data_IF_758933308607
#
_entry.id   IF_758933308607
#
_cell.length_a   1.000
_cell.length_b   1.000
_cell.length_c   1.000
_cell.angle_alpha   90.00
_cell.angle_beta   90.00
_cell.angle_gamma   90.00
#
_symmetry.space_group_name_H-M   'P 1'
#
loop_
_entity.id
_entity.type
_entity.pdbx_description
1 polymer ?
#
# COMPACT_ATOMS: atom_id res chain seq x y z
N UNK A 1 -16.05 5.13 5.86
CA UNK A 1 -15.73 5.46 4.65
C UNK A 1 -14.02 4.86 4.81
N UNK A 2 -13.83 4.31 3.56
CA UNK A 2 -12.49 3.83 3.42
C UNK A 2 -11.59 5.00 2.78
N UNK A 3 -10.25 4.50 3.36
CA UNK A 3 -8.80 5.60 3.11
C UNK A 3 -9.01 5.20 1.88
N UNK A 4 -8.41 6.48 1.33
CA UNK A 4 -7.97 6.32 -0.16
C UNK A 4 -6.64 6.90 -0.56
N UNK A 5 -5.38 6.37 -0.34
CA UNK A 5 -4.29 7.18 -1.01
C UNK A 5 -4.03 7.74 -2.72
N UNK A 6 -4.12 8.55 -2.68
CA UNK A 6 -3.30 8.85 -4.18
C UNK A 6 -1.60 9.02 -4.60
N UNK A 7 -1.46 9.21 -5.53
CA UNK A 7 0.11 8.64 -5.97
C UNK A 7 0.76 7.64 -4.84
N UNK A 8 0.32 6.33 -4.62
CA UNK A 8 0.38 5.22 -4.35
C UNK A 8 0.86 4.17 -4.68
N UNK A 9 2.16 3.66 -4.28
CA UNK A 9 2.49 2.52 -4.98
C UNK A 9 3.09 1.69 -3.93
N UNK A 10 2.47 0.36 -3.92
CA UNK A 10 2.56 -0.99 -3.32
C UNK A 10 3.76 -2.10 -3.21
N UNK A 11 4.36 -1.68 -3.78
CA UNK A 11 5.55 -2.35 -4.09
C UNK A 11 6.89 -1.76 -4.10
N UNK A 12 7.84 -2.24 -4.35
CA UNK A 12 9.17 -1.91 -4.29
C UNK A 12 9.41 -1.73 -5.79
N UNK A 13 10.48 -0.54 -5.90
CA UNK A 13 11.00 0.05 -7.02
C UNK A 13 9.94 0.75 -8.34
N UNK A 14 8.83 0.66 -7.64
CA UNK A 14 7.92 1.01 -8.60
C UNK A 14 7.37 1.98 -9.35
N UNK A 15 7.59 2.04 -10.37
CA UNK A 15 7.62 3.19 -12.23
C UNK A 15 6.45 3.15 -12.44
N UNK A 16 5.64 4.61 -12.68
CA UNK A 16 4.66 5.03 -13.17
C UNK A 16 5.30 5.49 -14.76
N UNK A 17 4.81 5.11 -16.17
CA UNK A 17 5.18 5.82 -17.11
C UNK A 17 4.77 4.53 -18.42
N UNK A 18 5.50 3.97 -19.26
CA UNK A 18 4.73 3.06 -20.20
C UNK A 18 5.41 1.70 -19.66
N UNK A 19 3.91 1.36 -19.60
CA UNK A 19 4.20 -0.60 -19.39
C UNK A 19 3.65 -1.21 -20.64
N UNK A 20 4.08 -2.43 -20.98
CA UNK A 20 3.49 -3.43 -21.43
C UNK A 20 2.63 -4.66 -20.27
N UNK A 21 1.19 -4.77 -21.08
CA UNK A 21 0.45 -5.91 -20.35
C UNK A 21 1.14 -6.91 -20.64
N UNK A 22 1.59 -7.91 -19.89
CA UNK A 22 1.44 -9.37 -19.67
C UNK A 22 0.48 -10.46 -19.88
N UNK A 23 -0.97 -9.76 -19.25
CA UNK A 23 -2.06 -10.39 -19.21
C UNK A 23 -2.74 -9.84 -19.94
N UNK A 24 -4.54 -10.20 -19.57
CA UNK A 24 -5.60 -9.90 -20.39
C UNK A 24 -6.20 -8.81 -18.67
N UNK A 25 -6.60 -7.58 -19.04
CA UNK A 25 -7.48 -6.44 -18.04
C UNK A 25 -8.11 -5.89 -18.55
N UNK A 26 -9.27 -5.25 -17.85
CA UNK A 26 -10.27 -4.50 -18.24
C UNK A 26 -10.23 -2.95 -17.41
N UNK A 27 -9.67 -1.88 -18.55
CA UNK A 27 -10.24 -0.76 -18.21
C UNK A 27 -11.05 0.08 -17.85
N UNK A 28 -11.10 0.71 -16.51
CA UNK A 28 -12.25 1.35 -16.57
C UNK A 28 -12.82 2.75 -16.10
N UNK A 29 -13.39 3.10 -16.02
CA UNK A 29 -13.90 4.68 -16.34
C UNK A 29 -13.59 5.57 -15.12
N UNK A 30 -13.59 4.85 -14.14
CA UNK A 30 -12.79 4.89 -12.34
C UNK A 30 -12.60 3.76 -11.31
N UNK A 31 -12.42 4.26 -10.52
CA UNK A 31 -11.90 3.08 -9.67
C UNK A 31 -13.53 3.14 -8.75
N UNK A 32 -14.44 3.36 -9.05
CA UNK A 32 -15.86 3.13 -8.82
C UNK A 32 -16.20 2.26 -8.82
N UNK A 33 -17.29 1.33 -7.65
CA UNK A 33 -18.10 0.44 -8.04
C UNK A 33 -18.89 0.51 -9.00
N UNK A 34 -18.75 -0.20 -10.13
CA UNK A 34 -19.82 -0.33 -11.39
C UNK A 34 -19.51 0.62 -12.28
N UNK A 35 -18.39 0.86 -12.12
CA UNK A 35 -17.90 2.03 -13.52
C UNK A 35 -17.58 1.37 -14.76
N UNK A 36 -18.06 1.56 -15.47
CA UNK A 36 -18.38 1.33 -17.41
C UNK A 36 -17.10 0.74 -17.47
N UNK A 37 -16.81 -0.61 -18.63
CA UNK A 37 -15.43 -0.68 -19.14
C UNK A 37 -15.58 0.37 -20.16
N UNK A 38 -13.76 0.66 -20.53
CA UNK A 38 -13.70 1.88 -21.22
C UNK A 38 -13.14 0.89 -22.80
N UNK A 39 -11.98 0.37 -22.55
CA UNK A 39 -11.16 -1.06 -23.36
C UNK A 39 -11.04 -1.90 -22.89
N UNK A 40 -10.24 -3.05 -23.09
CA UNK A 40 -9.82 -4.10 -23.04
C UNK A 40 -8.31 -3.87 -23.01
N UNK A 41 -7.34 -4.10 -22.19
CA UNK A 41 -5.90 -4.17 -22.78
C UNK A 41 -5.59 -5.56 -22.86
N UNK A 42 -4.81 -6.31 -23.84
CA UNK A 42 -4.29 -7.56 -24.30
C UNK A 42 -2.87 -7.49 -23.83
N UNK A 43 -2.18 -8.93 -23.72
CA UNK A 43 -1.11 -9.10 -23.24
C UNK A 43 -0.22 -8.52 -24.85
N UNK A 44 0.94 -8.19 -24.41
CA UNK A 44 1.56 -7.16 -25.63
C UNK A 44 1.11 -5.77 -25.67
N UNK A 45 0.07 -5.30 -25.35
CA UNK A 45 -0.41 -3.82 -25.28
C UNK A 45 0.50 -2.86 -24.84
N UNK A 46 0.73 -1.78 -25.11
CA UNK A 46 1.60 -0.60 -24.64
C UNK A 46 0.54 0.14 -24.03
N UNK A 47 0.48 0.63 -22.53
CA UNK A 47 -0.71 1.33 -22.18
C UNK A 47 0.56 2.65 -20.99
N UNK A 48 0.29 3.47 -20.48
CA UNK A 48 0.98 5.07 -19.93
C UNK A 48 0.38 4.58 -18.94
N UNK A 49 1.01 4.01 -17.68
CA UNK A 49 0.48 3.98 -15.97
C UNK A 49 0.77 5.60 -15.72
N UNK A 50 -0.18 6.21 -15.09
CA UNK A 50 -0.10 7.65 -14.84
C UNK A 50 0.34 8.04 -13.05
N UNK A 51 -0.69 6.93 -12.49
CA UNK A 51 -0.49 7.03 -11.06
C UNK A 51 -1.27 5.82 -10.38
N UNK A 52 -1.18 5.47 -9.39
CA UNK A 52 -1.52 4.47 -8.38
C UNK A 52 -2.81 5.07 -7.43
N UNK A 53 -4.10 4.29 -7.23
CA UNK A 53 -4.54 4.73 -6.02
C UNK A 53 -4.91 3.77 -5.09
N UNK A 54 -4.46 3.51 -4.32
CA UNK A 54 -4.81 2.63 -3.15
C UNK A 54 -6.13 2.94 -2.08
N UNK A 55 -6.91 2.12 -2.54
CA UNK A 55 -8.49 1.97 -1.53
C UNK A 55 -8.57 0.98 -0.76
N UNK A 56 -8.07 1.40 0.16
CA UNK A 56 -8.62 0.50 1.67
C UNK A 56 -9.46 0.35 2.19
N UNK A 57 -10.54 -0.74 2.24
CA UNK A 57 -11.63 -1.04 2.60
C UNK A 57 -11.85 -1.32 4.40
N UNK A 58 -11.04 -2.02 5.01
CA UNK A 58 -10.72 -2.43 6.13
C UNK A 58 -9.34 -2.22 6.55
N UNK A 59 -8.58 -1.42 7.73
CA UNK A 59 -7.63 -1.41 7.85
C UNK A 59 -7.34 -2.84 8.10
N UNK A 60 -5.90 -2.97 8.47
CA UNK A 60 -5.28 -4.69 9.33
C UNK A 60 -4.87 -3.43 11.03
N UNK A 61 -4.90 -4.70 11.60
CA UNK A 61 -3.99 -4.43 13.00
C UNK A 61 -2.80 -4.96 13.31
N UNK A 62 -2.25 -3.92 13.91
CA UNK A 62 -0.90 -4.59 14.79
C UNK A 62 -1.05 -4.18 16.02
N UNK A 63 -0.82 -4.84 17.09
CA UNK A 63 -0.27 -4.70 18.23
C UNK A 63 0.93 -4.54 18.41
N UNK A 64 1.77 -3.55 19.42
CA UNK A 64 2.56 -3.26 19.91
C UNK A 64 2.79 -3.95 21.40
N UNK A 65 3.96 -4.88 21.42
CA UNK A 65 3.71 -5.90 22.52
C UNK A 65 4.94 -5.62 23.37
N UNK A 66 6.07 -5.19 22.66
CA UNK A 66 7.20 -4.55 23.59
C UNK A 66 7.15 -2.79 23.36
N UNK A 67 7.35 -2.16 24.14
CA UNK A 67 7.52 -0.74 24.05
C UNK A 67 8.73 -0.42 22.40
N UNK A 68 8.57 0.57 21.74
CA UNK A 68 9.53 0.99 20.72
C UNK A 68 9.13 2.08 20.05
N UNK A 69 10.08 2.53 19.61
CA UNK A 69 10.08 4.23 18.81
C UNK A 69 10.26 3.66 17.21
N UNK A 70 8.98 4.20 16.42
CA UNK A 70 8.68 3.72 14.87
C UNK A 70 8.32 4.97 14.44
N UNK A 71 7.83 4.64 12.81
CA UNK A 71 6.76 5.52 12.32
C UNK A 71 7.68 6.36 11.59
N UNK A 72 7.69 7.10 10.49
CA UNK A 72 8.35 7.93 10.04
C UNK A 72 7.50 8.82 9.12
N UNK A 73 7.37 9.96 9.10
CA UNK A 73 6.80 10.80 8.19
C UNK A 73 7.93 10.92 6.70
N UNK A 74 6.59 11.55 5.55
CA UNK A 74 7.65 12.04 4.63
C UNK A 74 8.73 12.98 4.30
N UNK A 75 10.19 12.16 4.49
CA UNK A 75 11.15 13.32 4.72
C UNK A 75 11.54 13.47 5.98
N UNK A 76 11.10 12.90 7.06
CA UNK A 76 11.56 12.60 8.57
C UNK A 76 13.15 11.43 8.55
N UNK A 77 13.97 11.86 9.47
CA UNK A 77 14.86 11.14 9.74
C UNK A 77 15.61 10.33 10.53
N UNK A 78 14.31 10.53 11.34
CA UNK A 78 14.00 9.80 12.78
C UNK A 78 12.70 9.23 13.02
N UNK A 79 12.38 8.06 13.99
CA UNK A 79 10.92 7.79 14.24
C UNK A 79 10.11 9.02 15.60
N UNK A 80 9.20 9.23 14.93
CA UNK A 80 8.19 10.07 15.90
C UNK A 80 7.29 9.49 16.72
N UNK A 81 7.16 8.27 16.69
CA UNK A 81 6.18 7.28 17.96
C UNK A 81 7.20 6.53 18.74
N UNK A 82 6.98 6.99 20.00
CA UNK A 82 7.17 6.32 21.11
C UNK A 82 5.87 5.05 22.03
N UNK A 83 6.23 4.11 21.41
CA UNK A 83 4.21 3.14 21.68
C UNK A 83 5.04 2.72 22.53
N UNK A 84 4.17 2.16 23.43
CA UNK A 84 4.06 1.44 24.93
C UNK A 84 2.82 -0.01 24.85
N UNK A 85 3.37 -0.98 25.00
CA UNK A 85 2.88 -2.58 24.75
C UNK A 85 1.06 -2.34 24.94
N UNK A 86 0.50 -2.75 24.24
CA UNK A 86 -1.22 -2.77 24.17
C UNK A 86 -1.34 -1.22 22.62
N UNK A 87 -0.30 -0.41 22.41
CA UNK A 87 -1.14 0.08 21.79
C UNK A 87 -1.19 -0.63 20.14
N UNK A 88 -1.82 0.12 19.95
CA UNK A 88 -2.48 -0.23 17.86
C UNK A 88 -1.94 0.52 16.73
N UNK A 89 -1.67 0.41 15.66
CA UNK A 89 -1.78 0.33 15.01
C UNK A 89 -2.77 -0.05 13.60
N UNK A 90 -2.74 0.87 12.89
CA UNK A 90 -4.07 0.34 11.65
C UNK A 90 -3.29 0.55 10.71
N UNK A 91 -2.59 -0.70 10.07
CA UNK A 91 -2.42 -0.63 8.79
C UNK A 91 -3.14 -0.07 7.58
N UNK A 92 -2.88 0.14 6.47
CA UNK A 92 -3.87 1.11 5.69
C UNK A 92 -3.03 -0.26 4.06
N UNK A 93 -1.83 0.22 3.93
CA UNK A 93 -1.65 -0.53 2.96
C UNK A 93 -0.09 -0.91 2.95
N UNK A 94 0.55 -2.16 2.25
CA UNK A 94 1.96 -2.44 2.30
C UNK A 94 2.68 -1.42 1.23
N UNK A 95 4.03 -1.10 1.06
CA UNK A 95 4.67 -0.20 0.17
C UNK A 95 5.64 -0.74 -0.66
N UNK A 96 6.52 -1.80 0.08
CA UNK A 96 7.39 -3.16 -0.59
C UNK A 96 8.37 -3.02 0.55
N UNK A 97 8.98 -4.09 0.50
CA UNK A 97 10.34 -3.89 1.58
C UNK A 97 9.48 -4.36 3.27
N UNK A 98 8.97 -4.80 3.42
CA UNK A 98 8.05 -4.93 4.45
C UNK A 98 7.61 -3.36 5.09
N UNK A 99 7.80 -2.15 4.24
CA UNK A 99 7.39 -1.14 4.81
C UNK A 99 6.04 -1.21 5.04
N UNK A 100 4.95 -0.78 5.14
CA UNK A 100 3.60 -0.18 5.42
C UNK A 100 3.33 0.90 6.36
N UNK A 101 2.50 1.44 5.26
CA UNK A 101 1.61 3.17 5.69
C UNK A 101 0.72 2.37 6.54
N UNK A 102 0.50 3.10 7.86
CA UNK A 102 -0.76 2.70 8.72
C UNK A 102 -0.80 4.27 9.69
N UNK A 103 -1.93 4.09 10.40
CA UNK A 103 -2.36 5.42 11.11
C UNK A 103 -2.54 5.29 12.22
N UNK A 104 -2.12 6.15 13.17
CA UNK A 104 -1.49 5.74 14.64
C UNK A 104 -2.34 7.21 15.07
N UNK A 105 -3.02 7.83 16.14
CA UNK A 105 -2.88 8.92 16.93
C UNK A 105 -3.46 10.15 15.98
N UNK A 106 -4.01 9.94 14.46
CA UNK A 106 -4.45 10.94 14.02
C UNK A 106 -3.27 11.66 12.88
N UNK A 107 -2.57 10.56 12.85
CA UNK A 107 -1.42 11.03 11.42
C UNK A 107 -1.37 9.64 11.18
N UNK A 108 -0.44 9.68 9.82
CA UNK A 108 -0.07 8.61 9.18
C UNK A 108 1.30 8.40 9.11
N UNK A 109 2.21 7.19 9.07
CA UNK A 109 3.11 6.81 9.39
C UNK A 109 3.56 5.24 8.24
N UNK A 110 4.95 5.34 8.13
CA UNK A 110 5.38 4.82 7.51
C UNK A 110 6.85 3.56 8.31
N UNK A 111 6.75 2.25 8.55
CA UNK A 111 7.63 1.88 8.90
C UNK A 111 7.53 0.23 8.36
N UNK A 112 8.87 -0.82 8.71
CA UNK A 112 9.22 -1.98 8.43
C UNK A 112 8.08 -3.02 9.03
N UNK A 113 7.34 -2.82 9.10
CA UNK A 113 6.19 -3.71 10.28
C UNK A 113 6.06 -5.32 9.87
N UNK A 114 6.16 -5.57 9.09
CA UNK A 114 5.77 -6.85 8.74
C UNK A 114 6.27 -7.35 6.99
N UNK A 115 6.56 -9.07 7.35
CA UNK A 115 6.88 -9.43 5.19
C UNK A 115 6.32 -10.52 5.63
N UNK A 116 5.85 -10.89 3.77
CA UNK A 116 4.77 -12.20 3.51
C UNK A 116 6.01 -13.37 4.49
N UNK A 117 5.69 -14.42 4.78
CA UNK A 117 5.60 -15.72 4.96
C UNK A 117 6.76 -16.29 4.27
N UNK A 118 7.08 -16.28 2.94
CA UNK A 118 7.94 -16.75 1.50
C UNK A 118 8.96 -15.64 1.90
N UNK A 119 8.85 -14.16 2.44
CA UNK A 119 10.22 -13.82 2.12
C UNK A 119 11.40 -13.69 2.73
N UNK A 120 12.33 -13.24 2.02
CA UNK A 120 14.04 -13.72 2.65
C UNK A 120 14.36 -12.76 3.99
N UNK A 121 14.63 -13.06 5.27
CA UNK A 121 14.84 -11.93 5.94
C UNK A 121 13.60 -11.93 7.18
N UNK A 122 13.83 -10.94 8.28
CA UNK A 122 12.82 -10.60 8.75
C UNK A 122 12.93 -9.04 9.53
N UNK A 123 11.81 -8.85 9.74
CA UNK A 123 11.00 -7.00 9.66
C UNK A 123 12.28 -6.87 11.12
N UNK A 124 12.74 -5.63 10.98
CA UNK A 124 13.11 -5.13 12.59
C UNK A 124 12.83 -5.32 14.25
N UNK A 125 11.28 -5.44 13.46
CA UNK A 125 10.30 -5.21 15.29
C UNK A 125 9.57 -6.64 15.13
N UNK A 126 10.71 -7.55 14.86
CA UNK A 126 9.80 -9.07 14.83
C UNK A 126 10.33 -9.63 16.45
N UNK A 127 8.84 -9.54 16.86
CA UNK A 127 8.58 -10.16 18.43
C UNK A 127 8.62 -8.65 19.24
N UNK A 128 8.65 -7.79 18.83
CA UNK A 128 7.90 -6.59 19.35
C UNK A 128 6.69 -5.97 18.66
N UNK A 129 6.61 -6.40 17.35
CA UNK A 129 5.08 -5.99 16.78
C UNK A 129 4.26 -7.41 16.70
N UNK A 130 3.13 -7.49 16.78
CA UNK A 130 2.26 -8.61 16.45
C UNK A 130 1.19 -7.72 15.85
N UNK A 131 1.13 -8.32 14.27
CA UNK A 131 0.09 -8.31 13.01
C UNK A 131 -0.84 -9.04 13.51
N UNK A 132 -2.01 -8.89 14.04
CA UNK A 132 -3.18 -9.54 13.97
C UNK A 132 -4.26 -9.48 12.98
N UNK A 133 -4.03 -8.54 12.05
CA UNK A 133 -5.06 -8.28 10.80
C UNK A 133 -4.18 -7.96 9.13
N UNK A 134 -3.87 -8.22 8.38
CA UNK A 134 -3.76 -7.63 6.95
C UNK A 134 -4.94 -6.55 6.75
N UNK A 135 -4.70 -5.62 6.06
CA UNK A 135 -5.58 -4.74 5.23
C UNK A 135 -6.25 -5.62 3.84
N UNK A 136 -7.75 -4.78 3.97
CA UNK A 136 -8.12 -5.58 2.76
C UNK A 136 -8.21 -3.79 2.04
N UNK A 137 -7.53 -3.85 0.69
CA UNK A 137 -7.49 -2.91 -0.07
C UNK A 137 -7.13 -3.32 -1.43
N UNK A 138 -7.74 -2.59 -2.19
CA UNK A 138 -7.42 -2.92 -3.58
C UNK A 138 -6.56 -1.71 -4.23
N UNK A 139 -5.06 -1.97 -5.34
CA UNK A 139 -4.77 -1.11 -6.16
C UNK A 139 -4.59 -0.69 -7.61
N UNK A 140 -5.28 0.47 -7.79
CA UNK A 140 -5.69 0.83 -8.93
C UNK A 140 -4.51 1.53 -9.56
N UNK A 141 -4.66 1.64 -11.00
CA UNK A 141 -3.69 2.21 -11.79
C UNK A 141 -4.80 2.56 -12.62
N UNK A 142 -4.53 4.39 -12.86
CA UNK A 142 -4.91 5.23 -13.73
C UNK A 142 -4.04 4.64 -14.68
N UNK A 143 -4.34 4.35 -16.18
CA UNK A 143 -3.88 3.92 -17.26
C UNK A 143 -4.20 4.92 -18.66
N UNK A 144 -3.42 5.42 -19.97
CA UNK A 144 -3.83 5.78 -20.76
C UNK A 144 -3.26 5.39 -22.03
N UNK A 145 -4.22 4.82 -23.28
CA UNK A 145 -3.61 4.57 -24.48
C UNK A 145 -3.44 5.52 -25.58
N UNK A 146 -3.28 4.96 -26.69
CA UNK A 146 -3.45 5.49 -27.69
C UNK A 146 -4.32 6.25 -28.46
N UNK A 147 -5.89 5.80 -27.78
CA UNK A 147 -6.73 6.60 -28.31
C UNK A 147 -7.29 7.65 -27.09
N UNK A 148 -6.63 7.74 -26.01
CA UNK A 148 -6.95 8.30 -24.89
C UNK A 148 -7.24 7.38 -23.98
#
# INVERSE_FOLDING_TARGET
MPYVAQNACTFECCQYGPWRATGVSIALASAALGAKPVFTVKPGDQVVARRGIVITSKPGVTRVVQAVSLGYRDGDKTPRLALKPGDALLTLYPMGEAYDRFWHGGEFYDDQIDMPEDSYGKPPFSGVLKVESRPIFVWWVEVSNAQG
#
